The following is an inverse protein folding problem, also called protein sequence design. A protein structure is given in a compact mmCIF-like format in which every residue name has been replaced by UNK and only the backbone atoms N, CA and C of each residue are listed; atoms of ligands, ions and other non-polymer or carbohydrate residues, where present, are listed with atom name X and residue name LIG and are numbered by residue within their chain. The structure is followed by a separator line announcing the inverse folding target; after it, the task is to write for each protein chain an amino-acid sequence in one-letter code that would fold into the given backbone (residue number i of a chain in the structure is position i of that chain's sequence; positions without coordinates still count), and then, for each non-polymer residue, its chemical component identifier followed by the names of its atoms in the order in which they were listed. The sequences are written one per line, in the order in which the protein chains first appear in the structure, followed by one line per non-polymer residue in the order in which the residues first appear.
data_IF_300683500223
#
_entry.id   IF_300683500223
#
_cell.length_a   1.000
_cell.length_b   1.000
_cell.length_c   1.000
_cell.angle_alpha   90.00
_cell.angle_beta   90.00
_cell.angle_gamma   90.00
#
_symmetry.space_group_name_H-M   'P 1'
#
loop_
_entity.id
_entity.type
_entity.pdbx_description
1 polymer ?
#
# COMPACT_ATOMS: atom_id res chain seq x y z
N UNK A 1 -0.40 14.24 -19.08
CA UNK A 1 0.17 13.79 -17.90
C UNK A 1 -0.06 14.79 -16.95
N UNK A 2 -1.36 14.82 -16.38
CA UNK A 2 -2.39 15.59 -15.58
C UNK A 2 -2.09 14.19 -14.48
N UNK A 3 -2.12 14.87 -12.84
CA UNK A 3 -1.69 13.88 -11.73
C UNK A 3 -2.39 12.42 -11.96
N UNK A 4 -3.82 12.86 -12.48
CA UNK A 4 -4.51 11.71 -12.34
C UNK A 4 -4.46 10.78 -13.46
N UNK A 5 -3.74 11.01 -14.51
CA UNK A 5 -3.56 10.15 -15.61
C UNK A 5 -2.39 9.21 -15.35
N UNK A 6 -1.23 10.24 -14.11
CA UNK A 6 -0.33 9.15 -13.94
C UNK A 6 -0.50 8.67 -12.47
N UNK A 7 -1.13 9.06 -12.22
CA UNK A 7 -2.18 7.83 -11.17
C UNK A 7 -2.66 6.31 -11.26
N UNK A 8 -2.90 6.83 -12.70
CA UNK A 8 -4.22 5.60 -13.33
C UNK A 8 -3.43 4.95 -13.79
N UNK A 9 -2.13 5.39 -14.75
CA UNK A 9 -1.31 4.65 -15.78
C UNK A 9 -0.42 3.90 -14.17
N UNK A 10 -0.02 4.35 -13.56
CA UNK A 10 0.65 3.33 -12.33
C UNK A 10 -0.05 2.84 -11.24
N UNK A 11 -1.61 2.88 -11.21
CA UNK A 11 -2.34 2.12 -10.72
C UNK A 11 -2.56 0.75 -11.80
N UNK A 12 -2.80 0.72 -12.79
CA UNK A 12 -2.42 -0.43 -13.68
C UNK A 12 -1.60 -1.37 -13.74
N UNK A 13 -0.30 -0.27 -13.44
CA UNK A 13 0.71 -1.36 -13.71
C UNK A 13 1.45 -2.21 -11.89
N UNK A 14 0.61 -1.25 -11.15
CA UNK A 14 0.53 -1.90 -10.07
C UNK A 14 -0.22 -3.02 -9.50
N UNK A 15 -1.52 -3.07 -10.06
CA UNK A 15 -2.30 -4.27 -10.31
C UNK A 15 -2.00 -5.36 -11.31
N UNK A 16 -1.18 -5.14 -11.92
CA UNK A 16 -0.62 -6.02 -12.65
C UNK A 16 0.88 -6.53 -12.33
N UNK A 17 1.16 -6.26 -11.26
CA UNK A 17 2.62 -6.43 -10.22
C UNK A 17 2.35 -7.32 -9.67
N UNK A 18 1.43 -6.75 -8.55
CA UNK A 18 0.44 -7.27 -7.61
C UNK A 18 -0.40 -8.34 -7.85
N UNK A 19 -1.05 -8.85 -9.00
CA UNK A 19 -2.02 -9.47 -9.41
C UNK A 19 -2.06 -11.00 -8.70
N UNK A 20 -0.73 -11.61 -8.38
CA UNK A 20 -0.51 -13.09 -7.39
C UNK A 20 -0.05 -12.49 -6.25
N UNK A 21 0.08 -11.90 -6.03
CA UNK A 21 0.68 -11.37 -4.61
C UNK A 21 -0.56 -10.67 -3.79
N UNK A 22 -1.02 -11.81 -2.96
CA UNK A 22 -2.00 -12.34 -2.46
C UNK A 22 -1.83 -11.03 -0.28
N UNK A 23 -0.54 -10.52 -0.67
CA UNK A 23 -0.21 -9.68 0.32
C UNK A 23 -0.53 -8.18 -0.15
N UNK A 24 -1.00 -7.65 -1.41
CA UNK A 24 -1.25 -6.46 -1.78
C UNK A 24 -2.71 -6.38 -1.51
N UNK A 25 -3.18 -5.32 -0.76
CA UNK A 25 -4.58 -4.97 -0.95
C UNK A 25 -5.17 -3.46 -1.57
N UNK A 26 -5.97 -3.65 -2.63
CA UNK A 26 -6.54 -2.29 -3.16
C UNK A 26 -7.05 -1.60 -2.81
N UNK A 27 -7.55 -0.65 -1.38
CA UNK A 27 -7.86 -0.28 -0.69
C UNK A 27 -9.18 1.22 -1.57
N UNK A 28 -8.58 1.47 -2.56
CA UNK A 28 -9.02 2.72 -3.31
C UNK A 28 -8.18 2.82 -4.57
N UNK A 29 -8.41 3.42 -5.24
CA UNK A 29 -7.56 4.07 -6.71
C UNK A 29 -6.79 5.16 -6.18
N UNK A 30 -6.49 5.22 -5.28
CA UNK A 30 -5.06 5.87 -4.63
C UNK A 30 -4.64 5.16 -3.39
N UNK A 31 -5.22 3.78 -2.80
CA UNK A 31 -5.15 4.02 -1.46
C UNK A 31 -4.65 2.34 -1.57
N UNK A 32 -3.41 2.17 -1.17
CA UNK A 32 -3.12 0.51 -1.42
C UNK A 32 -2.49 0.37 0.06
N UNK A 33 -2.62 -0.95 -0.01
CA UNK A 33 -2.29 -1.53 1.65
C UNK A 33 -1.56 -2.95 1.24
N UNK A 34 -0.08 -3.05 1.78
CA UNK A 34 0.65 -4.07 1.09
C UNK A 34 1.23 -4.99 3.24
N UNK A 35 0.83 -5.88 2.81
CA UNK A 35 1.50 -6.44 3.93
C UNK A 35 2.72 -7.23 3.73
N UNK A 36 3.64 -6.95 4.96
CA UNK A 36 4.82 -7.61 4.46
C UNK A 36 4.43 -8.17 5.71
N UNK A 37 5.57 -9.76 5.47
CA UNK A 37 5.83 -10.63 6.64
C UNK A 37 4.67 -11.59 6.60
N UNK A 38 5.04 -12.80 6.65
CA UNK A 38 4.14 -14.35 6.84
C UNK A 38 3.08 -14.81 7.84
N UNK A 39 2.14 -15.01 7.70
CA UNK A 39 0.92 -15.53 8.47
C UNK A 39 1.58 -16.23 9.75
N UNK A 40 1.82 -15.00 10.49
CA UNK A 40 2.28 -16.27 12.31
C UNK A 40 3.22 -15.61 12.49
N UNK A 41 4.30 -14.99 11.70
CA UNK A 41 5.56 -14.35 12.53
C UNK A 41 5.39 -13.06 12.93
N UNK A 42 6.09 -12.68 14.45
CA UNK A 42 6.06 -11.43 14.86
C UNK A 42 6.31 -10.15 14.66
N UNK A 43 6.47 -10.08 13.42
CA UNK A 43 7.44 -8.97 12.33
C UNK A 43 6.92 -8.88 11.61
N UNK A 44 5.57 -8.90 11.43
CA UNK A 44 4.53 -8.75 10.25
C UNK A 44 3.80 -7.46 10.44
N UNK A 45 4.27 -6.45 9.45
CA UNK A 45 3.48 -5.18 9.47
C UNK A 45 3.09 -4.94 7.83
N UNK A 46 2.14 -4.02 7.98
CA UNK A 46 1.27 -3.30 7.06
C UNK A 46 1.84 -2.09 6.54
N UNK A 47 2.04 -1.88 5.40
CA UNK A 47 2.37 -0.64 5.09
C UNK A 47 1.06 -0.20 3.79
N UNK A 48 0.55 1.38 4.41
CA UNK A 48 -0.86 1.38 3.90
C UNK A 48 -0.47 3.09 3.09
N UNK A 49 -0.40 2.83 1.68
CA UNK A 49 0.19 3.97 0.90
C UNK A 49 -1.14 4.54 0.49
N UNK A 50 -1.06 6.10 0.14
CA UNK A 50 -2.16 6.95 -0.03
C UNK A 50 -1.62 7.85 -0.98
N UNK A 51 -2.72 7.76 -2.51
CA UNK A 51 -1.65 8.94 -3.31
C UNK A 51 -3.12 10.26 -2.99
N UNK A 52 -2.00 11.41 -2.66
CA UNK A 52 -2.63 12.76 -2.47
C UNK A 52 -2.61 13.61 -3.87
N UNK A 53 -3.89 13.96 -4.51
CA UNK A 53 -3.85 14.63 -5.41
C UNK A 53 -2.61 15.27 -6.09
N UNK A 54 -1.43 15.61 -5.24
CA UNK A 54 -0.80 16.26 -5.58
C UNK A 54 0.23 15.06 -5.98
N UNK A 55 0.11 13.75 -5.94
CA UNK A 55 0.95 12.77 -6.55
C UNK A 55 0.83 12.65 -7.96
N UNK A 56 1.84 12.77 -8.54
CA UNK A 56 3.25 12.42 -8.25
C UNK A 56 4.16 13.46 -8.07
N UNK A 57 3.85 14.47 -8.03
CA UNK A 57 4.19 15.79 -7.99
C UNK A 57 4.68 15.91 -6.13
N UNK A 58 4.16 15.73 -5.73
CA UNK A 58 4.27 15.47 -4.16
C UNK A 58 3.90 14.16 -3.71
N UNK A 59 5.32 13.69 -2.79
CA UNK A 59 4.69 12.37 -1.88
C UNK A 59 3.67 11.99 -1.29
N UNK A 60 3.69 10.48 -2.35
CA UNK A 60 2.26 9.84 -1.33
C UNK A 60 2.14 9.89 0.86
N UNK A 61 1.19 9.94 1.30
CA UNK A 61 1.36 9.13 2.16
C UNK A 61 1.16 8.07 2.69
N UNK A 62 2.61 7.61 3.17
CA UNK A 62 3.14 6.02 3.71
C UNK A 62 2.76 5.88 5.18
N UNK A 63 1.88 5.41 5.48
CA UNK A 63 1.32 4.64 6.75
C UNK A 63 1.79 3.18 7.15
N UNK A 64 2.61 3.38 8.46
CA UNK A 64 3.06 1.42 8.52
C UNK A 64 2.41 1.17 9.55
N UNK A 65 1.29 0.30 9.83
CA UNK A 65 0.65 -0.67 11.05
C UNK A 65 1.69 -1.56 10.96
N UNK A 66 2.53 -1.66 11.93
CA UNK A 66 2.95 -2.72 12.62
C UNK A 66 1.71 -3.68 13.35
N UNK A 67 1.66 -5.29 13.32
CA UNK A 67 0.77 -5.22 13.93
C UNK A 67 1.56 -6.33 15.24
N UNK A 68 1.94 -5.61 15.68
CA UNK A 68 2.97 -5.70 17.27
C UNK A 68 1.25 -6.42 18.34
N UNK A 69 1.14 -8.08 17.81
CA UNK A 69 0.36 -8.27 18.90
C UNK A 69 0.77 -7.84 20.26
N UNK A 70 0.14 -7.07 20.58
CA UNK A 70 0.08 -6.48 22.48
C UNK A 70 -0.09 -8.02 22.92
N UNK A 71 1.21 -8.52 23.26
CA UNK A 71 1.31 -9.05 24.60
C UNK A 71 1.73 -8.53 25.49
N UNK A 72 0.93 -7.40 25.86
CA UNK A 72 0.58 -7.01 27.26
C UNK A 72 0.17 -8.25 28.13
N UNK A 73 1.08 -8.79 28.66
CA UNK A 73 0.95 -9.70 29.80
C UNK A 73 0.20 -9.01 31.22
#
# INVERSE_FOLDING_TARGET
MTNEEAQEEEREVLASIYESDDSFTQLSPTSFAYRVGEKGHPQSFMIEVEWGGGYPDEMPRLSLNSFYNKNMY
#
